data_IF_887061165670
#
_entry.id   IF_887061165670
#
_cell.length_a   1.000
_cell.length_b   1.000
_cell.length_c   1.000
_cell.angle_alpha   90.00
_cell.angle_beta   90.00
_cell.angle_gamma   90.00
#
_symmetry.space_group_name_H-M   'P 1'
#
loop_
_entity.id
_entity.type
_entity.pdbx_description
1 polymer ?
#
# COMPACT_ATOMS: atom_id res chain seq x y z
N UNK A 1 -0.54 -4.57 64.28
CA UNK A 1 0.04 -4.03 63.19
C UNK A 1 -0.80 -4.39 62.00
N UNK A 2 -1.16 -3.09 61.66
CA UNK A 2 -2.16 -3.15 60.65
C UNK A 2 -1.59 -2.89 59.20
N UNK A 3 -1.65 -3.74 58.31
CA UNK A 3 -0.79 -3.89 56.92
C UNK A 3 -1.76 -2.94 56.26
N UNK A 4 -1.56 -1.59 55.63
CA UNK A 4 -1.91 -1.01 54.47
C UNK A 4 -1.74 -1.66 53.61
N UNK A 5 -2.86 -2.05 52.65
CA UNK A 5 -3.04 -2.74 51.56
C UNK A 5 -2.96 -0.70 50.53
N UNK A 6 -1.84 -0.76 49.87
CA UNK A 6 -2.03 0.39 48.81
C UNK A 6 -3.20 -0.08 47.61
N UNK A 7 -4.25 0.26 47.38
CA UNK A 7 -4.38 -0.15 46.05
C UNK A 7 -3.71 0.20 44.12
N UNK A 8 -3.61 -0.88 43.94
CA UNK A 8 -2.80 -0.48 42.90
C UNK A 8 -3.62 0.19 41.09
N UNK A 9 -3.09 1.33 41.35
CA UNK A 9 -3.86 2.33 40.72
C UNK A 9 -3.61 1.38 38.82
N UNK A 10 -4.43 0.74 38.31
CA UNK A 10 -4.58 -0.08 36.79
C UNK A 10 -4.43 1.09 35.97
N UNK A 11 -3.26 1.75 35.41
CA UNK A 11 -3.41 2.91 34.54
C UNK A 11 -4.06 2.73 33.37
N UNK A 12 -4.87 3.25 33.02
CA UNK A 12 -5.69 2.55 31.67
C UNK A 12 -4.48 2.66 30.45
N UNK A 13 -4.49 1.53 29.87
CA UNK A 13 -3.56 1.16 29.08
C UNK A 13 -3.94 1.71 27.38
N UNK A 14 -3.79 3.11 27.37
CA UNK A 14 -4.15 3.95 26.43
C UNK A 14 -3.75 2.69 25.26
N UNK A 15 -4.82 2.19 24.14
CA UNK A 15 -4.49 1.28 23.13
C UNK A 15 -4.03 2.52 22.37
N UNK A 16 -2.30 2.23 22.14
CA UNK A 16 -1.80 3.48 21.09
C UNK A 16 -2.54 3.69 19.66
N UNK A 17 -3.33 4.76 19.28
CA UNK A 17 -3.51 4.87 18.01
C UNK A 17 -2.58 5.01 16.99
N UNK A 18 -2.72 3.82 16.13
CA UNK A 18 -1.45 3.55 15.11
C UNK A 18 -1.51 4.86 13.85
N UNK A 19 -0.36 4.99 13.44
CA UNK A 19 0.17 6.09 12.47
C UNK A 19 0.06 4.79 11.05
N UNK A 20 -0.32 5.49 9.48
CA UNK A 20 -0.09 4.55 8.51
C UNK A 20 1.01 5.43 7.27
N UNK A 21 2.15 5.22 8.06
CA UNK A 21 3.14 6.38 7.37
C UNK A 21 3.53 5.64 6.02
N UNK A 22 2.84 4.68 5.22
CA UNK A 22 3.45 4.35 3.86
C UNK A 22 2.64 3.41 3.77
N UNK A 23 2.52 3.23 2.19
CA UNK A 23 1.48 2.09 1.71
C UNK A 23 1.65 0.51 2.41
N UNK A 24 0.71 -0.08 2.79
CA UNK A 24 -0.02 -0.94 3.57
C UNK A 24 0.68 -0.57 5.18
N UNK A 25 0.92 0.21 5.61
CA UNK A 25 1.23 0.50 7.31
C UNK A 25 2.43 0.14 7.33
N UNK A 26 2.65 0.36 9.03
CA UNK A 26 3.75 0.21 9.50
C UNK A 26 4.82 -1.63 9.73
N UNK A 27 3.83 -2.16 9.40
CA UNK A 27 4.88 -3.76 8.74
C UNK A 27 4.53 -3.73 7.48
N UNK A 28 3.74 -3.35 6.62
CA UNK A 28 3.52 -3.71 5.13
C UNK A 28 3.21 -4.63 4.59
N UNK A 29 1.97 -5.23 5.33
CA UNK A 29 1.40 -6.27 5.63
C UNK A 29 -0.23 -6.07 5.04
N UNK A 30 -0.42 -4.80 4.89
CA UNK A 30 -1.73 -4.30 5.13
C UNK A 30 -2.51 -4.30 5.97
N UNK A 31 -2.46 -4.93 7.51
CA UNK A 31 -3.16 -4.88 8.69
C UNK A 31 -2.59 -3.64 9.88
N UNK A 32 -4.04 -2.90 9.75
CA UNK A 32 -3.67 -2.42 10.96
C UNK A 32 -3.98 -2.79 12.03
N UNK A 33 -3.09 -2.60 13.28
CA UNK A 33 -2.64 -3.22 14.45
C UNK A 33 -4.14 -2.15 15.46
N UNK A 34 -4.86 -1.35 15.05
CA UNK A 34 -5.62 -0.54 16.27
C UNK A 34 -7.05 -1.81 16.67
N UNK A 35 -7.21 -1.71 17.18
CA UNK A 35 -8.22 -2.12 18.54
C UNK A 35 -9.63 -1.59 18.71
N UNK A 36 -10.54 -2.41 18.87
CA UNK A 36 -11.81 -1.21 19.48
C UNK A 36 -12.43 -0.32 18.62
N UNK A 37 -11.99 -0.52 17.33
CA UNK A 37 -12.70 0.57 16.44
C UNK A 37 -14.33 0.03 16.19
N UNK A 38 -15.10 0.93 15.47
CA UNK A 38 -16.84 0.86 14.96
C UNK A 38 -16.26 -0.23 13.88
N UNK A 39 -16.81 -1.72 14.32
CA UNK A 39 -17.18 -2.68 13.09
C UNK A 39 -18.39 -3.05 12.44
N UNK A 40 -19.54 -2.36 12.75
CA UNK A 40 -20.94 -2.46 12.61
C UNK A 40 -20.97 -1.18 12.45
N UNK A 41 -22.28 -0.82 11.55
CA UNK A 41 -22.92 0.60 11.35
C UNK A 41 -24.43 0.70 10.36
N UNK A 42 -25.28 1.22 10.72
CA UNK A 42 -26.29 1.22 10.27
C UNK A 42 -26.17 1.46 8.59
N UNK A 43 -27.55 1.49 7.99
CA UNK A 43 -27.15 1.41 6.24
C UNK A 43 -26.88 2.73 5.64
N UNK A 44 -26.92 3.74 6.29
CA UNK A 44 -26.40 5.06 6.61
C UNK A 44 -25.14 5.19 6.55
N UNK A 45 -24.32 4.44 6.85
CA UNK A 45 -22.92 4.08 7.09
C UNK A 45 -22.56 5.05 8.60
N UNK A 46 -21.03 4.75 8.98
CA UNK A 46 -20.18 5.52 9.70
C UNK A 46 -20.27 7.21 9.86
N UNK A 47 -19.94 7.67 10.63
CA UNK A 47 -19.88 9.37 10.38
C UNK A 47 -19.45 10.08 9.46
N UNK A 48 -19.27 10.41 8.58
CA UNK A 48 -18.56 11.05 7.72
C UNK A 48 -18.40 12.19 8.17
N UNK A 49 -17.06 12.66 8.46
CA UNK A 49 -16.24 13.90 9.12
C UNK A 49 -16.32 14.83 8.16
N UNK A 50 -15.21 14.76 7.20
CA UNK A 50 -14.99 15.33 5.80
C UNK A 50 -14.94 14.56 4.88
N UNK A 51 -14.90 15.31 3.70
CA UNK A 51 -14.43 14.97 2.29
C UNK A 51 -13.78 15.86 1.72
N UNK A 52 -12.66 15.38 0.73
CA UNK A 52 -11.52 16.27 0.33
C UNK A 52 -11.57 16.26 -1.46
N UNK A 53 -11.24 16.94 -2.41
CA UNK A 53 -10.65 16.64 -3.78
C UNK A 53 -9.19 16.18 -3.90
N UNK A 54 -8.95 15.65 -3.84
CA UNK A 54 -7.05 15.66 -4.33
C UNK A 54 -6.46 15.11 -5.73
N UNK A 55 -7.55 15.27 -6.83
CA UNK A 55 -7.30 15.00 -7.58
C UNK A 55 -7.07 13.61 -8.12
N UNK A 56 -6.93 13.61 -10.10
CA UNK A 56 -7.20 11.96 -10.51
C UNK A 56 -5.91 11.18 -10.06
N UNK A 57 -6.03 9.72 -9.66
CA UNK A 57 -4.85 8.99 -9.75
C UNK A 57 -5.23 7.86 -8.87
N UNK A 58 -4.09 7.48 -8.04
CA UNK A 58 -4.54 6.10 -7.37
C UNK A 58 -3.60 5.72 -6.17
N UNK A 59 -2.95 6.68 -5.91
CA UNK A 59 -2.35 7.33 -4.91
C UNK A 59 -2.69 6.44 -3.32
N UNK A 60 -2.57 5.80 -2.64
CA UNK A 60 -3.18 5.59 -1.12
C UNK A 60 -2.83 6.66 -0.61
N UNK A 61 -3.16 6.83 0.91
CA UNK A 61 -3.04 7.82 2.01
C UNK A 61 -1.64 7.29 3.05
N UNK A 62 -0.99 8.19 3.42
CA UNK A 62 0.29 7.81 4.33
C UNK A 62 -0.92 9.01 5.32
N UNK A 63 -0.45 8.76 6.41
CA UNK A 63 -1.13 8.98 7.99
C UNK A 63 -0.23 9.30 8.64
N UNK A 64 0.92 10.36 9.68
CA UNK A 64 1.67 10.38 10.74
C UNK A 64 1.42 11.59 10.91
N UNK A 65 1.68 11.30 12.65
CA UNK A 65 1.76 12.54 13.22
C UNK A 65 0.06 13.73 13.38
N UNK A 66 -0.76 12.71 12.92
CA UNK A 66 -1.78 13.96 12.33
C UNK A 66 -2.09 14.33 11.69
N UNK A 67 -1.42 14.27 10.25
CA UNK A 67 -1.68 14.49 9.22
C UNK A 67 -1.37 13.57 7.87
N UNK A 68 -2.10 13.86 7.04
CA UNK A 68 -2.48 12.79 5.75
C UNK A 68 -1.97 13.46 4.44
N UNK A 69 -1.59 12.33 3.89
CA UNK A 69 -0.43 12.44 2.38
C UNK A 69 -1.00 11.68 1.34
N UNK A 70 -1.03 12.39 0.30
CA UNK A 70 -1.54 11.62 -0.81
C UNK A 70 -1.11 12.15 -2.10
N UNK A 71 -0.91 11.76 -3.32
CA UNK A 71 -0.77 12.27 -4.42
C UNK A 71 -1.58 12.31 -5.20
N UNK A 72 -2.23 13.66 -6.23
CA UNK A 72 -3.46 13.39 -7.03
C UNK A 72 -3.16 14.25 -8.31
N UNK A 73 -3.33 14.32 -9.32
CA UNK A 73 -3.19 14.60 -10.98
C UNK A 73 -4.16 15.63 -11.02
N UNK A 74 -4.07 17.21 -11.29
CA UNK A 74 -4.96 18.22 -11.62
C UNK A 74 -3.96 19.12 -12.70
N UNK A 75 -4.68 19.84 -13.55
CA UNK A 75 -4.32 20.58 -15.01
C UNK A 75 -3.00 20.47 -15.22
N UNK A 76 -2.39 19.00 -15.20
CA UNK A 76 -0.99 18.79 -15.98
C UNK A 76 0.01 18.75 -15.24
N UNK A 77 0.06 18.67 -13.62
CA UNK A 77 0.81 18.65 -12.73
C UNK A 77 0.04 17.49 -11.44
N UNK A 78 1.06 16.45 -11.76
CA UNK A 78 1.11 15.71 -9.87
C UNK A 78 1.54 16.85 -9.03
N UNK A 79 0.77 16.58 -7.75
CA UNK A 79 0.45 17.53 -6.71
C UNK A 79 0.54 16.27 -5.04
N UNK A 80 1.72 16.30 -4.87
CA UNK A 80 1.72 16.28 -3.29
C UNK A 80 0.88 16.73 -2.07
N UNK A 81 -0.05 16.40 -1.83
CA UNK A 81 -1.21 17.11 -0.70
C UNK A 81 -0.87 16.61 0.73
N UNK A 82 -0.91 17.68 1.50
CA UNK A 82 -0.81 17.34 3.07
C UNK A 82 -1.89 17.60 3.74
N UNK A 83 -2.84 17.01 4.11
CA UNK A 83 -4.09 17.41 4.78
C UNK A 83 -4.00 17.07 6.77
N UNK A 84 -4.61 17.59 7.50
CA UNK A 84 -5.37 17.87 8.76
C UNK A 84 -5.69 16.25 8.21
N UNK A 85 -5.52 15.37 9.03
CA UNK A 85 -5.89 13.90 9.45
C UNK A 85 -7.84 14.04 9.82
N UNK A 86 -7.87 15.04 10.65
CA UNK A 86 -9.09 15.21 11.29
C UNK A 86 -10.30 15.62 10.67
N UNK A 87 -9.66 16.93 9.91
CA UNK A 87 -10.68 17.67 9.75
C UNK A 87 -10.32 17.87 8.14
N UNK A 88 -9.31 17.39 7.52
CA UNK A 88 -9.67 17.32 5.86
C UNK A 88 -8.56 18.65 5.30
N UNK A 89 -8.58 19.37 6.10
CA UNK A 89 -7.78 21.10 5.69
C UNK A 89 -6.59 20.89 5.15
N UNK A 90 -6.64 21.41 4.04
CA UNK A 90 -5.35 21.51 3.35
C UNK A 90 -4.32 22.29 4.45
N UNK A 91 -3.07 21.40 4.57
CA UNK A 91 -2.29 22.29 5.27
C UNK A 91 -0.84 22.80 4.60
N UNK A 92 -0.34 21.66 3.81
CA UNK A 92 0.29 22.21 2.22
C UNK A 92 0.48 21.52 1.67
N UNK A 93 0.92 21.58 0.40
CA UNK A 93 0.82 21.06 -0.52
C UNK A 93 1.97 21.27 -1.45
N UNK A 94 2.52 20.73 -2.46
CA UNK A 94 3.80 20.65 -3.83
C UNK A 94 3.72 19.93 -5.06
N UNK A 95 3.61 20.63 -5.76
CA UNK A 95 2.78 20.41 -7.08
C UNK A 95 4.55 20.69 -8.25
N UNK A 96 4.38 19.26 -8.82
CA UNK A 96 5.63 19.17 -10.39
C UNK A 96 4.83 19.09 -11.66
N UNK A 97 5.23 19.22 -12.77
CA UNK A 97 4.31 19.56 -14.22
C UNK A 97 4.86 17.95 -14.44
N UNK A 98 3.45 17.53 -14.32
CA UNK A 98 3.57 15.89 -15.31
C UNK A 98 2.57 15.36 -15.76
N UNK A 99 2.57 14.45 -16.97
CA UNK A 99 1.79 13.99 -17.94
C UNK A 99 0.97 13.01 -17.28
N UNK A 100 -0.53 13.18 -17.19
CA UNK A 100 -1.45 12.50 -16.52
C UNK A 100 -1.22 10.49 -17.40
N UNK A 101 -0.49 10.35 -18.16
CA UNK A 101 -0.29 9.09 -18.43
C UNK A 101 -1.39 8.41 -18.43
N UNK A 102 -2.41 8.41 -18.99
CA UNK A 102 -3.44 7.97 -19.13
C UNK A 102 -3.61 7.07 -20.82
N UNK A 103 -3.46 5.87 -20.22
CA UNK A 103 -3.39 4.44 -21.23
C UNK A 103 -4.51 3.49 -20.86
N UNK A 104 -5.65 3.07 -21.16
CA UNK A 104 -6.48 2.33 -21.21
C UNK A 104 -6.95 2.71 -19.70
N UNK A 105 -6.77 3.76 -19.11
CA UNK A 105 -7.09 3.75 -18.16
C UNK A 105 -7.33 5.77 -17.52
N UNK A 106 -7.82 6.01 -16.25
CA UNK A 106 -7.81 7.23 -16.37
C UNK A 106 -6.54 8.10 -15.96
N UNK A 107 -5.53 7.38 -15.73
CA UNK A 107 -4.20 7.72 -15.68
C UNK A 107 -3.86 8.24 -13.82
N UNK A 108 -2.96 9.31 -13.66
CA UNK A 108 -2.10 9.96 -12.39
C UNK A 108 -1.59 8.60 -11.86
N UNK A 109 -0.99 9.76 -10.29
CA UNK A 109 0.10 8.78 -9.96
C UNK A 109 -0.52 7.88 -9.34
N UNK A 110 0.31 6.65 -8.82
CA UNK A 110 -0.30 5.37 -8.49
C UNK A 110 0.48 4.82 -6.65
N UNK A 111 1.80 5.67 -7.05
CA UNK A 111 2.65 5.73 -6.03
C UNK A 111 2.11 6.46 -4.77
N UNK A 112 1.98 5.44 -3.00
CA UNK A 112 1.82 6.30 -1.97
C UNK A 112 2.85 7.32 -1.44
N UNK A 113 3.20 8.09 -1.08
CA UNK A 113 4.26 8.83 -0.02
C UNK A 113 4.56 7.99 0.85
N UNK A 114 5.60 8.21 1.06
CA UNK A 114 6.06 7.39 2.97
C UNK A 114 6.35 8.40 3.38
N UNK A 115 6.44 8.45 4.92
CA UNK A 115 6.80 9.50 5.93
C UNK A 115 7.47 8.88 6.59
N UNK A 116 8.67 9.55 7.16
CA UNK A 116 10.14 8.50 7.74
C UNK A 116 10.75 9.98 8.69
N UNK A 117 10.76 9.88 9.52
CA UNK A 117 11.47 10.97 10.43
C UNK A 117 11.24 12.66 10.40
N UNK A 118 9.79 12.59 10.22
CA UNK A 118 9.06 13.70 9.63
C UNK A 118 9.46 14.79 8.28
N UNK A 119 10.18 13.90 7.44
CA UNK A 119 10.30 13.70 5.86
C UNK A 119 9.02 13.01 5.66
N UNK A 120 8.72 13.86 3.92
CA UNK A 120 7.53 13.13 3.13
C UNK A 120 8.66 12.73 1.70
N UNK A 121 8.62 11.62 1.39
CA UNK A 121 9.34 10.99 0.33
C UNK A 121 8.31 10.36 -0.77
N UNK A 122 8.57 10.84 -1.89
CA UNK A 122 7.74 10.78 -3.13
C UNK A 122 8.08 10.36 -4.16
N UNK A 123 7.60 8.95 -4.89
CA UNK A 123 7.75 8.97 -6.47
C UNK A 123 7.21 9.16 -7.57
N UNK A 124 7.15 10.25 -8.21
CA UNK A 124 5.92 10.35 -9.53
C UNK A 124 6.23 9.31 -10.49
N UNK A 125 5.42 9.24 -11.42
CA UNK A 125 5.00 8.30 -12.01
C UNK A 125 5.93 8.22 -13.13
N UNK A 126 7.35 9.36 -13.62
CA UNK A 126 8.12 9.70 -14.67
C UNK A 126 9.35 9.36 -14.02
N UNK A 127 9.92 9.11 -12.81
CA UNK A 127 11.13 9.04 -12.36
C UNK A 127 11.42 10.07 -11.85
N UNK A 128 10.56 11.19 -11.20
CA UNK A 128 10.47 12.04 -10.12
C UNK A 128 10.50 11.11 -9.27
N UNK A 129 11.53 11.77 -7.92
CA UNK A 129 11.15 11.43 -6.41
C UNK A 129 12.25 12.59 -6.05
N UNK A 130 11.46 13.06 -5.14
CA UNK A 130 11.49 14.01 -3.79
C UNK A 130 11.63 13.68 -2.64
N UNK A 131 12.94 14.51 -1.97
CA UNK A 131 12.14 14.01 -0.04
C UNK A 131 11.66 15.69 -0.46
N UNK A 132 10.45 15.75 1.05
CA UNK A 132 10.01 17.56 1.57
C UNK A 132 9.90 17.34 3.35
N UNK A 133 9.64 18.34 3.46
CA UNK A 133 9.37 18.91 4.63
C UNK A 133 7.92 19.73 4.74
N UNK A 134 7.17 20.51 5.97
CA UNK A 134 6.47 21.50 5.67
C UNK A 134 7.48 22.92 5.34
N UNK A 135 7.37 23.67 4.61
CA UNK A 135 7.98 24.86 4.20
C UNK A 135 8.12 26.16 5.90
N UNK A 136 9.01 26.30 6.31
CA UNK A 136 9.54 26.50 7.77
C UNK A 136 8.85 28.22 7.79
N UNK A 137 8.99 29.02 6.42
CA UNK A 137 8.88 30.38 6.38
C UNK A 137 7.00 30.31 5.47
N UNK A 138 6.66 29.65 4.71
CA UNK A 138 6.00 29.55 3.86
C UNK A 138 4.44 28.70 4.15
N UNK A 139 3.95 29.27 5.01
CA UNK A 139 2.72 28.22 5.55
C UNK A 139 1.70 27.80 4.03
N UNK A 140 1.76 26.30 4.25
CA UNK A 140 0.78 26.00 3.39
C UNK A 140 1.45 25.56 1.77
N UNK A 141 2.88 25.85 1.52
CA UNK A 141 3.88 25.03 1.12
C UNK A 141 4.76 24.04 1.51
N UNK A 142 4.76 23.23 1.04
CA UNK A 142 6.36 22.31 0.74
C UNK A 142 7.35 22.53 0.61
N UNK A 143 8.36 22.52 1.40
CA UNK A 143 10.11 22.43 1.07
C UNK A 143 10.89 21.35 0.47
N UNK A 144 11.36 21.05 -0.49
CA UNK A 144 12.00 20.21 -1.22
C UNK A 144 13.68 19.90 -0.38
N UNK A 145 14.04 19.13 -0.21
CA UNK A 145 15.40 19.17 0.70
C UNK A 145 15.94 18.45 -0.57
N UNK A 146 15.66 17.41 -1.37
CA UNK A 146 16.51 17.18 -2.22
C UNK A 146 15.08 16.50 -3.68
N UNK A 147 15.76 16.60 -4.43
CA UNK A 147 14.50 15.72 -6.14
C UNK A 147 16.08 15.70 -6.52
N UNK A 148 15.17 14.64 -7.36
CA UNK A 148 15.89 13.63 -8.37
C UNK A 148 15.36 13.13 -9.16
N UNK A 149 15.72 13.12 -11.00
CA UNK A 149 14.89 12.56 -12.19
C UNK A 149 15.37 10.97 -12.49
N UNK A 150 15.15 9.57 -11.64
CA UNK A 150 15.31 8.75 -12.44
C UNK A 150 15.60 8.19 -13.88
N UNK A 151 14.41 8.51 -14.51
CA UNK A 151 14.94 8.10 -16.02
C UNK A 151 15.54 9.35 -16.59
N UNK A 152 15.93 10.85 -16.32
CA UNK A 152 16.93 11.42 -16.58
C UNK A 152 18.49 11.42 -16.00
N UNK A 153 18.69 11.24 -14.98
CA UNK A 153 19.90 11.31 -14.26
C UNK A 153 20.37 10.07 -14.00
N UNK A 154 19.72 8.62 -14.25
CA UNK A 154 20.39 7.76 -13.98
C UNK A 154 19.84 6.83 -14.98
N UNK A 155 19.40 7.19 -16.15
CA UNK A 155 18.58 6.31 -17.29
C UNK A 155 17.99 5.26 -16.92
N UNK A 156 16.74 5.35 -16.03
CA UNK A 156 16.41 4.14 -15.98
C UNK A 156 15.32 4.26 -16.61
N UNK A 157 14.85 2.72 -17.32
CA UNK A 157 13.75 2.98 -18.20
C UNK A 157 12.09 3.03 -16.85
N UNK A 158 11.56 4.04 -17.77
CA UNK A 158 10.00 4.16 -17.76
C UNK A 158 9.26 2.97 -17.67
N UNK A 159 8.68 2.31 -17.02
CA UNK A 159 7.51 0.94 -17.73
C UNK A 159 6.54 1.51 -18.46
N UNK A 160 6.07 0.87 -18.71
CA UNK A 160 4.72 1.26 -19.50
C UNK A 160 3.96 2.14 -19.28
N UNK A 161 3.56 1.84 -17.83
CA UNK A 161 2.08 2.67 -17.62
C UNK A 161 2.64 3.70 -16.31
N UNK A 162 4.09 3.77 -16.53
CA UNK A 162 4.95 4.55 -15.33
C UNK A 162 5.52 4.01 -13.73
N UNK A 163 6.02 4.44 -13.27
CA UNK A 163 6.35 3.95 -11.55
C UNK A 163 4.75 4.32 -11.16
N UNK A 164 4.59 3.32 -10.10
CA UNK A 164 3.54 2.80 -9.71
C UNK A 164 3.76 2.60 -8.01
N UNK A 165 4.76 1.77 -8.51
CA UNK A 165 5.67 1.37 -6.32
C UNK A 165 5.79 2.61 -5.87
N UNK A 166 5.69 2.45 -4.38
CA UNK A 166 5.64 3.42 -3.65
C UNK A 166 7.45 3.13 -2.99
N UNK A 167 7.79 4.88 -2.34
CA UNK A 167 9.05 4.44 -1.91
C UNK A 167 8.88 3.58 -1.06
N UNK A 168 10.13 2.83 -0.61
CA UNK A 168 10.59 2.06 1.40
C UNK A 168 11.71 2.59 1.28
N UNK A 169 11.40 3.07 2.52
CA UNK A 169 12.21 3.89 3.47
C UNK A 169 12.75 2.75 4.67
N UNK A 170 14.62 1.96 4.04
CA UNK A 170 14.63 1.42 5.17
C UNK A 170 16.20 1.30 5.79
N UNK A 171 16.45 1.59 6.99
CA UNK A 171 17.68 2.94 7.74
C UNK A 171 18.02 3.34 6.41
N UNK A 172 18.89 3.95 6.46
CA UNK A 172 19.25 5.03 5.79
C UNK A 172 19.55 5.31 3.87
N UNK A 173 18.59 4.39 3.37
CA UNK A 173 18.28 3.70 2.39
C UNK A 173 16.78 4.62 1.48
N UNK A 174 16.29 4.74 0.34
CA UNK A 174 15.33 5.12 -0.05
C UNK A 174 15.32 4.23 -0.88
N UNK A 175 14.29 3.02 -1.38
CA UNK A 175 14.35 2.27 -2.44
C UNK A 175 13.59 1.77 -2.93
N UNK A 176 13.54 2.09 -4.58
CA UNK A 176 12.23 2.13 -5.68
C UNK A 176 12.02 0.94 -6.18
N UNK A 177 11.07 -0.06 -6.95
CA UNK A 177 10.98 -0.70 -7.88
C UNK A 177 10.74 0.25 -9.36
N UNK A 178 12.48 0.18 -9.49
CA UNK A 178 13.02 0.96 -10.94
C UNK A 178 13.77 -0.29 -11.22
N UNK A 179 14.33 -0.21 -13.02
CA UNK A 179 14.95 -0.89 -13.65
C UNK A 179 14.51 -2.27 -13.45
N UNK A 180 15.49 -3.36 -13.77
CA UNK A 180 15.23 -4.79 -13.45
C UNK A 180 14.49 -5.36 -12.26
N UNK A 181 15.71 -4.86 -11.27
CA UNK A 181 15.59 -5.52 -9.89
C UNK A 181 15.47 -4.07 -8.84
N UNK A 182 15.44 -2.83 -9.05
CA UNK A 182 15.53 -1.83 -8.29
C UNK A 182 16.55 -0.95 -8.55
N UNK A 183 16.56 -0.22 -7.02
CA UNK A 183 17.71 1.08 -7.11
C UNK A 183 17.79 1.28 -5.61
N UNK A 184 18.32 1.95 -5.58
CA UNK A 184 18.95 2.28 -3.78
C UNK A 184 19.36 3.36 -4.11
N UNK A 185 18.59 4.68 -3.24
CA UNK A 185 19.10 6.27 -2.91
C UNK A 185 19.45 5.98 -1.80
N UNK A 186 20.30 7.16 -1.06
CA UNK A 186 20.94 7.67 -0.13
C UNK A 186 19.41 8.79 0.35
N UNK A 187 19.58 8.35 1.68
CA UNK A 187 18.52 8.35 2.12
C UNK A 187 18.67 10.00 2.26
N UNK A 188 19.09 10.77 3.08
CA UNK A 188 19.68 12.38 3.09
C UNK A 188 20.06 13.11 1.78
N UNK A 189 20.32 12.29 1.05
CA UNK A 189 21.02 13.19 0.19
C UNK A 189 19.97 13.15 -1.10
N UNK A 190 19.28 11.97 -1.57
CA UNK A 190 18.57 11.24 -2.79
C UNK A 190 20.16 10.77 -3.75
N UNK A 191 21.16 10.97 -3.72
CA UNK A 191 21.85 10.12 -4.46
C UNK A 191 22.02 8.62 -4.41
N UNK A 192 22.24 8.11 -5.83
CA UNK A 192 22.18 6.90 -6.42
C UNK A 192 23.32 6.44 -5.79
N UNK A 193 23.05 5.69 -4.66
CA UNK A 193 23.99 4.23 -4.29
C UNK A 193 24.25 3.19 -5.11
N UNK A 194 23.09 2.40 -5.91
CA UNK A 194 23.10 1.35 -6.43
C UNK A 194 21.86 1.47 -7.53
N UNK A 195 21.88 0.76 -8.79
CA UNK A 195 20.71 0.55 -9.75
C UNK A 195 20.92 -1.30 -10.20
N UNK A 196 20.08 -1.46 -10.29
CA UNK A 196 19.91 -2.27 -11.01
C UNK A 196 20.70 -2.67 -12.52
N UNK A 197 20.65 -3.86 -13.37
CA UNK A 197 20.91 -3.53 -14.87
C UNK A 197 19.48 -2.77 -14.88
N UNK A 198 19.67 -2.25 -16.95
CA UNK A 198 18.58 -2.07 -17.71
C UNK A 198 17.44 -3.00 -17.58
N UNK A 199 15.87 -2.65 -17.85
CA UNK A 199 14.78 -3.60 -17.69
C UNK A 199 13.56 -2.57 -16.85
N UNK A 200 12.55 -3.57 -17.78
CA UNK A 200 10.93 -2.82 -17.31
C UNK A 200 10.49 -3.45 -15.90
N UNK A 201 10.70 -2.35 -15.25
CA UNK A 201 10.17 -2.72 -13.68
C UNK A 201 8.69 -3.31 -13.80
N UNK A 202 8.61 -4.15 -12.58
CA UNK A 202 6.96 -4.08 -12.46
C UNK A 202 6.28 -2.66 -11.48
N UNK A 203 5.21 -2.75 -11.34
CA UNK A 203 4.68 -1.91 -10.67
C UNK A 203 4.43 -1.92 -8.70
N UNK A 204 4.90 -2.92 -8.45
CA UNK A 204 5.00 -3.51 -6.68
C UNK A 204 5.71 -2.79 -5.59
N UNK A 205 5.41 -2.34 -4.84
CA UNK A 205 6.06 -1.66 -3.96
C UNK A 205 7.40 -2.48 -3.47
N UNK A 206 8.35 -1.92 -2.87
CA UNK A 206 9.56 -3.07 -2.85
C UNK A 206 8.83 -3.57 -1.02
N UNK A 207 9.32 -4.92 -0.96
CA UNK A 207 8.91 -5.33 -0.03
C UNK A 207 10.34 -5.50 1.10
N UNK A 208 10.26 -5.09 2.50
CA UNK A 208 11.70 -5.94 3.35
C UNK A 208 11.24 -7.28 3.47
N UNK A 209 12.07 -7.78 3.29
CA UNK A 209 12.69 -9.24 4.15
C UNK A 209 14.34 -9.42 4.51
N UNK A 210 14.01 -10.11 5.80
CA UNK A 210 15.66 -10.48 6.49
C UNK A 210 15.78 -11.86 5.68
N UNK A 211 17.10 -12.02 5.09
CA UNK A 211 17.63 -13.50 4.41
C UNK A 211 19.40 -13.57 5.08
N UNK A 212 19.67 -14.40 5.93
CA UNK A 212 20.50 -14.88 6.22
C UNK A 212 21.17 -13.73 7.46
N UNK A 213 20.29 -13.05 8.27
CA UNK A 213 20.48 -12.16 8.85
C UNK A 213 20.84 -10.70 8.16
N UNK A 214 20.90 -10.35 6.91
CA UNK A 214 20.73 -9.32 5.92
C UNK A 214 19.48 -9.12 5.58
N UNK A 215 19.41 -7.63 5.43
CA UNK A 215 18.14 -6.96 5.54
C UNK A 215 18.36 -7.02 3.37
N UNK A 216 17.43 -7.34 3.49
CA UNK A 216 17.01 -7.01 1.05
C UNK A 216 15.95 -6.66 1.24
N UNK A 217 15.27 -6.79 0.33
CA UNK A 217 14.11 -6.33 -0.53
C UNK A 217 13.49 -6.93 -1.57
N UNK A 218 12.39 -7.22 -2.09
CA UNK A 218 11.85 -7.94 -2.67
C UNK A 218 10.91 -7.16 -3.64
N UNK A 219 11.43 -7.26 -5.14
CA UNK A 219 11.06 -6.24 -6.15
C UNK A 219 10.62 -6.82 -7.28
N UNK A 220 9.49 -5.98 -7.96
CA UNK A 220 8.80 -6.76 -9.38
C UNK A 220 9.46 -6.47 -10.24
N UNK A 221 9.83 -6.89 -11.35
CA UNK A 221 10.00 -6.05 -12.95
C UNK A 221 8.71 -7.00 -13.77
N UNK A 222 8.85 -6.24 -15.10
CA UNK A 222 7.94 -6.99 -16.13
C UNK A 222 7.57 -9.01 -16.09
N UNK A 223 9.45 -9.22 -15.43
CA UNK A 223 9.27 -10.81 -15.64
C UNK A 223 9.37 -11.49 -14.46
N UNK A 224 9.92 -10.95 -13.09
CA UNK A 224 10.41 -11.50 -12.28
C UNK A 224 10.01 -10.73 -10.62
N UNK A 225 9.91 -11.47 -10.28
CA UNK A 225 10.25 -11.28 -8.55
C UNK A 225 11.45 -11.06 -8.15
N UNK A 226 12.33 -10.21 -7.21
CA UNK A 226 13.73 -10.49 -7.37
C UNK A 226 13.48 -10.06 -5.63
N UNK A 227 15.00 -10.44 -4.81
CA UNK A 227 15.52 -10.37 -3.73
C UNK A 227 16.97 -10.04 -3.75
N UNK A 228 16.79 -8.43 -3.27
CA UNK A 228 18.14 -7.75 -3.46
C UNK A 228 18.55 -7.11 -2.43
N UNK A 229 19.64 -7.41 -2.10
CA UNK A 229 20.16 -6.71 -1.08
C UNK A 229 20.19 -5.35 -0.71
N UNK A 230 19.40 -4.87 0.51
CA UNK A 230 19.77 -3.70 0.70
C UNK A 230 20.86 -2.82 0.59
N UNK A 231 21.85 -3.16 0.75
CA UNK A 231 23.09 -2.13 1.02
C UNK A 231 23.96 -2.02 -0.31
N UNK A 232 23.94 -2.95 -1.36
CA UNK A 232 24.52 -2.95 -2.42
C UNK A 232 23.80 -3.25 -4.05
N UNK A 233 22.39 -3.64 -3.95
CA UNK A 233 21.28 -4.28 -4.83
C UNK A 233 22.07 -5.39 -5.51
N UNK A 234 22.81 -6.41 -4.58
CA UNK A 234 23.18 -7.88 -5.33
C UNK A 234 22.21 -8.80 -5.23
N UNK A 235 21.62 -9.36 -6.33
CA UNK A 235 20.54 -10.12 -6.37
C UNK A 235 20.93 -11.50 -5.42
N UNK A 236 20.18 -11.69 -4.35
CA UNK A 236 19.94 -13.53 -3.52
C UNK A 236 19.17 -14.11 -4.19
N UNK A 237 17.98 -13.84 -4.97
CA UNK A 237 17.07 -14.79 -5.50
C UNK A 237 16.62 -14.21 -6.94
N UNK A 238 15.79 -14.74 -7.61
CA UNK A 238 14.87 -14.34 -8.76
C UNK A 238 14.03 -15.09 -8.90
N UNK A 239 12.30 -15.34 -8.84
CA UNK A 239 11.59 -16.21 -9.24
C UNK A 239 11.25 -15.54 -10.56
N UNK A 240 11.06 -16.45 -11.47
CA UNK A 240 10.24 -16.21 -13.37
C UNK A 240 9.17 -15.84 -13.31
N UNK A 241 8.56 -15.08 -13.08
CA UNK A 241 7.19 -14.92 -12.84
C UNK A 241 6.50 -13.82 -14.16
N UNK A 242 6.34 -13.77 -15.14
CA UNK A 242 6.15 -13.30 -16.50
C UNK A 242 4.12 -13.53 -16.42
N UNK A 243 3.41 -12.49 -16.49
CA UNK A 243 2.23 -11.75 -17.01
C UNK A 243 2.69 -11.24 -18.46
N UNK A 244 1.27 -11.29 -19.28
CA UNK A 244 0.83 -11.37 -20.56
C UNK A 244 1.39 -9.65 -21.08
N UNK A 245 1.25 -9.18 -19.95
CA UNK A 245 1.90 -7.41 -20.26
C UNK A 245 2.55 -7.04 -19.17
N UNK A 246 3.36 -7.38 -18.91
CA UNK A 246 5.00 -7.33 -18.17
C UNK A 246 4.27 -7.01 -16.50
N UNK A 247 2.74 -6.72 -16.16
CA UNK A 247 2.14 -6.64 -15.21
C UNK A 247 2.35 -7.75 -13.94
N UNK A 248 3.34 -7.10 -12.81
CA UNK A 248 3.65 -7.66 -11.48
C UNK A 248 3.69 -6.53 -10.59
N UNK A 249 2.33 -6.16 -10.24
CA UNK A 249 1.66 -5.30 -9.44
C UNK A 249 1.62 -5.44 -7.98
N UNK A 250 0.88 -6.74 -7.59
CA UNK A 250 0.72 -7.14 -6.20
C UNK A 250 2.28 -7.13 -5.41
N UNK A 251 2.36 -6.42 -4.36
CA UNK A 251 3.41 -6.39 -3.68
C UNK A 251 2.95 -8.07 -3.52
N UNK A 252 4.69 -8.72 -3.07
CA UNK A 252 5.17 -9.81 -2.41
C UNK A 252 4.20 -9.98 -0.95
N UNK A 253 4.15 -11.32 -0.44
CA UNK A 253 3.95 -11.58 1.15
C UNK A 253 4.46 -12.52 1.38
N UNK A 254 5.41 -11.67 2.82
CA UNK A 254 6.49 -12.72 3.37
C UNK A 254 6.46 -13.19 4.51
N UNK A 255 6.35 -14.60 5.06
CA UNK A 255 5.54 -14.94 6.58
C UNK A 255 6.61 -15.79 6.94
N UNK A 256 8.12 -15.53 7.88
CA UNK A 256 8.78 -16.48 7.81
C UNK A 256 9.95 -16.84 6.85
N UNK A 257 9.98 -17.80 6.49
CA UNK A 257 10.97 -18.91 5.40
C UNK A 257 10.13 -19.06 4.03
N UNK A 258 8.56 -18.16 4.03
CA UNK A 258 7.87 -18.24 2.67
C UNK A 258 7.83 -16.90 1.99
N UNK A 259 7.33 -17.05 0.76
CA UNK A 259 6.59 -15.80 0.09
C UNK A 259 5.98 -16.53 -0.57
N UNK A 260 4.65 -15.53 -0.89
CA UNK A 260 3.69 -15.71 -1.67
C UNK A 260 3.79 -14.23 -2.76
N UNK A 261 3.69 -14.77 -4.07
CA UNK A 261 3.42 -13.88 -5.15
C UNK A 261 1.96 -14.41 -5.87
N UNK A 262 1.56 -13.08 -6.39
CA UNK A 262 0.46 -13.10 -7.01
C UNK A 262 0.18 -12.15 -8.39
N UNK A 263 -0.37 -12.26 -9.76
CA UNK A 263 -0.53 -11.36 -10.77
C UNK A 263 -1.79 -11.59 -11.48
N UNK A 264 -2.68 -10.87 -11.58
CA UNK A 264 -3.62 -10.64 -12.55
C UNK A 264 -3.73 -11.11 -13.89
N UNK A 265 -4.12 -11.00 -14.71
CA UNK A 265 -4.76 -11.27 -15.98
C UNK A 265 -4.54 -12.99 -16.27
N UNK A 266 -5.46 -13.42 -15.04
CA UNK A 266 -5.53 -15.03 -15.13
C UNK A 266 -3.71 -15.81 -15.08
N UNK A 267 -2.62 -15.11 -14.65
CA UNK A 267 -1.68 -15.50 -13.86
C UNK A 267 -1.60 -16.09 -12.94
N UNK A 268 -1.82 -16.23 -11.88
CA UNK A 268 -2.35 -16.27 -10.47
C UNK A 268 -0.89 -16.42 -9.65
N UNK A 269 -1.19 -16.97 -8.57
CA UNK A 269 -0.50 -17.43 -7.59
C UNK A 269 0.42 -18.01 -7.01
N UNK A 270 1.53 -18.49 -6.40
CA UNK A 270 2.29 -19.58 -5.95
C UNK A 270 2.87 -18.92 -4.25
N UNK A 271 3.27 -20.32 -3.90
CA UNK A 271 3.97 -20.04 -2.58
C UNK A 271 5.12 -20.69 -2.70
N UNK A 272 6.60 -19.94 -2.01
CA UNK A 272 7.15 -20.42 -2.46
C UNK A 272 8.44 -20.73 -0.97
N UNK A 273 9.04 -21.60 -0.62
CA UNK A 273 10.16 -21.34 0.71
C UNK A 273 10.81 -20.89 0.09
N UNK A 274 11.69 -19.85 0.67
CA UNK A 274 12.85 -19.04 0.95
C UNK A 274 14.19 -20.24 1.39
N UNK A 275 14.56 -20.38 0.69
CA UNK A 275 16.28 -21.24 0.92
C UNK A 275 17.19 -20.63 0.27
N UNK A 276 18.38 -21.45 -0.20
CA UNK A 276 19.46 -20.87 -1.00
C UNK A 276 19.02 -21.03 -2.56
N UNK A 277 17.52 -21.50 -2.54
CA UNK A 277 17.14 -21.01 -3.51
C UNK A 277 15.77 -21.17 -3.22
N UNK A 278 14.57 -20.68 -4.26
CA UNK A 278 13.13 -20.40 -4.14
C UNK A 278 12.76 -21.99 -4.37
N UNK A 279 12.13 -22.99 -3.22
CA UNK A 279 11.32 -24.29 -3.47
C UNK A 279 9.63 -24.03 -3.56
N UNK A 280 9.09 -23.88 -4.65
CA UNK A 280 7.71 -24.21 -4.97
C UNK A 280 7.35 -25.27 -4.04
N UNK A 281 6.15 -24.26 -3.15
CA UNK A 281 5.29 -25.31 -2.03
C UNK A 281 4.34 -25.41 -3.00
N UNK A 282 3.70 -24.38 -3.52
CA UNK A 282 2.30 -24.81 -4.14
C UNK A 282 2.09 -23.48 -5.40
N UNK A 283 1.08 -23.73 -6.54
CA UNK A 283 1.44 -22.92 -7.73
C UNK A 283 -0.14 -23.27 -8.37
N UNK A 284 -0.73 -22.12 -8.34
CA UNK A 284 -2.54 -22.25 -9.02
C UNK A 284 -2.72 -21.06 -9.55
N UNK A 285 -4.04 -21.37 -9.80
CA UNK A 285 -4.87 -19.95 -10.37
C UNK A 285 -6.17 -19.51 -9.60
N UNK A 286 -6.01 -19.70 -8.09
CA UNK A 286 -7.14 -19.07 -6.95
C UNK A 286 -7.32 -18.21 -6.39
N UNK A 287 -5.89 -17.19 -6.78
CA UNK A 287 -5.83 -15.74 -6.03
C UNK A 287 -5.39 -14.97 -6.99
N UNK A 288 -5.90 -14.48 -8.62
CA UNK A 288 -5.02 -13.40 -9.00
C UNK A 288 -5.08 -12.14 -8.93
N UNK A 289 -4.14 -11.26 -8.07
CA UNK A 289 -4.20 -9.94 -7.91
C UNK A 289 -3.50 -9.42 -8.20
N UNK A 290 -4.62 -8.17 -9.15
CA UNK A 290 -4.13 -7.33 -10.61
C UNK A 290 -2.97 -6.04 -9.65
N UNK A 291 -3.49 -5.40 -8.45
CA UNK A 291 -3.38 -4.62 -8.26
C UNK A 291 -2.92 -4.34 -6.90
N UNK A 292 -3.84 -5.17 -6.07
CA UNK A 292 -4.01 -4.96 -4.33
C UNK A 292 -3.37 -6.20 -4.18
N UNK A 293 -2.53 -6.14 -3.66
CA UNK A 293 -1.48 -7.31 -2.38
C UNK A 293 -3.15 -8.18 -1.17
N UNK A 294 -3.21 -9.43 -1.44
CA UNK A 294 -3.52 -9.69 -0.49
C UNK A 294 -2.94 -9.77 0.57
N UNK A 295 -3.78 -9.62 2.02
CA UNK A 295 -3.72 -9.80 3.46
C UNK A 295 -3.82 -10.77 3.38
N UNK A 296 -2.62 -11.63 4.53
CA UNK A 296 -2.63 -12.84 5.37
C UNK A 296 -2.64 -12.54 6.81
N UNK A 297 -3.90 -13.48 7.14
CA UNK A 297 -4.21 -13.06 8.49
C UNK A 297 -3.89 -14.84 8.85
N UNK A 298 -3.45 -15.50 10.19
CA UNK A 298 -3.31 -16.86 10.76
C UNK A 298 -2.89 -17.90 9.45
N UNK A 299 -3.24 -18.81 9.31
CA UNK A 299 -3.07 -19.48 7.87
C UNK A 299 -3.88 -19.40 6.80
N UNK A 300 -4.56 -17.98 6.33
CA UNK A 300 -5.26 -17.93 5.12
C UNK A 300 -4.81 -16.67 4.12
N UNK A 301 -5.13 -16.31 3.19
CA UNK A 301 -4.97 -14.99 2.32
C UNK A 301 -6.47 -14.60 1.94
N UNK A 302 -6.61 -13.50 1.96
CA UNK A 302 -8.07 -12.55 1.50
C UNK A 302 -7.32 -11.56 0.85
N UNK A 303 -8.09 -11.98 -0.22
CA UNK A 303 -7.70 -10.61 -1.44
C UNK A 303 -8.35 -10.66 -2.40
N UNK A 304 -8.50 -10.18 -3.45
CA UNK A 304 -9.31 -10.11 -4.84
C UNK A 304 -8.70 -10.90 -5.79
N UNK A 305 -9.38 -12.01 -6.42
CA UNK A 305 -8.99 -12.57 -7.36
C UNK A 305 -10.27 -11.72 -8.96
N UNK A 306 -9.19 -11.68 -9.53
CA UNK A 306 -9.24 -11.36 -10.87
C UNK A 306 -9.01 -9.90 -10.95
N UNK A 307 -9.31 -8.96 -12.47
CA UNK A 307 -8.71 -7.91 -12.89
C UNK A 307 -9.78 -7.36 -13.15
N UNK A 308 -9.15 -4.80 -12.58
CA UNK A 308 -9.96 -4.11 -12.90
C UNK A 308 -11.08 -4.03 -13.81
N UNK A 309 -11.74 -3.69 -13.75
CA UNK A 309 -13.40 -3.36 -14.78
C UNK A 309 -13.79 -5.19 -14.97
N UNK A 310 -13.42 -6.05 -14.59
CA UNK A 310 -13.47 -7.75 -14.37
C UNK A 310 -14.87 -7.93 -13.68
N UNK A 311 -15.27 -9.60 -13.45
CA UNK A 311 -16.49 -10.12 -12.84
C UNK A 311 -15.24 -10.41 -11.76
N UNK A 312 -14.71 -9.30 -10.69
CA UNK A 312 -13.66 -9.82 -9.48
C UNK A 312 -14.70 -10.85 -8.79
N UNK A 313 -13.68 -11.25 -7.57
CA UNK A 313 -14.24 -12.11 -6.56
C UNK A 313 -13.36 -11.80 -5.45
N UNK A 314 -13.71 -11.23 -4.02
CA UNK A 314 -12.87 -11.69 -2.62
C UNK A 314 -13.24 -13.06 -2.38
N UNK A 315 -12.14 -13.69 -2.20
CA UNK A 315 -11.28 -15.03 -1.76
C UNK A 315 -10.66 -14.82 -0.48
N UNK A 316 -10.84 -16.33 0.13
CA UNK A 316 -10.37 -16.51 1.08
C UNK A 316 -9.48 -18.01 0.26
N UNK A 317 -8.05 -18.31 0.72
CA UNK A 317 -6.81 -19.35 0.20
C UNK A 317 -6.86 -19.79 1.08
N UNK A 318 -6.26 -21.12 1.72
CA UNK A 318 -5.12 -21.43 2.64
C UNK A 318 -4.26 -20.79 2.19
N UNK A 319 -3.43 -20.43 2.99
CA UNK A 319 -1.82 -20.61 2.82
C UNK A 319 -1.03 -21.63 2.48
N UNK A 320 -1.60 -23.15 3.17
CA UNK A 320 -0.65 -23.82 3.33
C UNK A 320 -1.03 -24.91 1.74
N UNK A 321 -2.04 -24.92 1.67
CA UNK A 321 -2.66 -25.66 0.20
C UNK A 321 -2.72 -24.78 -0.96
N UNK A 322 -3.27 -23.46 -1.22
CA UNK A 322 -3.48 -22.66 -2.46
C UNK A 322 -5.11 -23.24 -2.44
N UNK A 323 -5.44 -24.10 -2.04
CA UNK A 323 -7.11 -24.33 -1.98
C UNK A 323 -7.62 -22.62 -1.87
N UNK A 324 -9.00 -22.77 -2.48
CA UNK A 324 -10.00 -21.72 -2.08
C UNK A 324 -11.03 -22.02 -1.28
N UNK A 325 -11.04 -21.69 0.00
CA UNK A 325 -11.80 -21.80 1.40
C UNK A 325 -13.31 -21.31 0.87
N UNK A 326 -13.57 -20.04 0.39
CA UNK A 326 -14.57 -19.73 0.09
C UNK A 326 -14.15 -18.26 -0.63
N UNK A 327 -15.44 -17.83 -1.92
CA UNK A 327 -15.50 -16.92 -2.49
C UNK A 327 -16.60 -15.80 -2.30
N UNK A 328 -16.86 -15.03 -2.60
CA UNK A 328 -17.72 -14.06 -2.79
C UNK A 328 -17.96 -12.83 -3.80
N UNK A 329 -19.02 -12.76 -5.12
CA UNK A 329 -19.15 -11.99 -6.00
C UNK A 329 -19.45 -10.62 -5.26
N UNK A 330 -18.08 -9.36 -5.08
CA UNK A 330 -18.07 -8.47 -4.77
C UNK A 330 -17.88 -6.97 -6.41
N UNK A 331 -17.46 -7.85 -7.03
CA UNK A 331 -16.45 -7.37 -7.99
C UNK A 331 -15.01 -6.87 -7.87
N UNK A 332 -14.43 -6.04 -8.71
CA UNK A 332 -12.96 -6.09 -8.11
C UNK A 332 -12.62 -5.08 -7.09
N UNK A 333 -12.16 -4.81 -6.19
CA UNK A 333 -11.77 -3.48 -5.08
C UNK A 333 -10.49 -3.79 -5.04
N UNK A 334 -10.72 -3.44 -3.10
CA UNK A 334 -8.93 -3.32 -2.41
C UNK A 334 -9.63 -3.60 -1.28
N UNK A 335 -8.70 -3.87 -0.75
CA UNK A 335 -9.11 -4.34 1.47
C UNK A 335 -7.98 -4.21 2.14
N UNK A 336 -8.03 -3.70 3.20
CA UNK A 336 -7.09 -3.92 4.78
C UNK A 336 -7.82 -4.71 5.24
N UNK A 337 -6.88 -5.09 6.82
CA UNK A 337 -7.69 -5.25 7.75
C UNK A 337 -7.27 -4.93 8.95
N UNK A 338 -8.26 -5.13 9.86
CA UNK A 338 -7.88 -4.39 11.49
C UNK A 338 -8.52 -5.55 12.51
N UNK A 339 -7.63 -5.86 13.51
CA UNK A 339 -8.23 -6.78 14.67
C UNK A 339 -9.19 -7.97 14.11
N UNK A 340 -8.64 -8.84 13.44
CA UNK A 340 -8.87 -10.18 12.97
C UNK A 340 -10.03 -10.22 12.21
N UNK A 341 -10.73 -8.77 11.25
CA UNK A 341 -11.57 -8.31 10.42
C UNK A 341 -10.78 -7.60 9.09
N UNK A 342 -11.78 -7.85 8.43
CA UNK A 342 -11.46 -7.32 6.62
C UNK A 342 -11.96 -5.86 6.34
N UNK A 343 -11.53 -5.00 6.14
CA UNK A 343 -11.93 -3.70 5.62
C UNK A 343 -12.37 -3.78 3.87
N UNK A 344 -13.74 -3.67 3.45
CA UNK A 344 -13.28 -4.01 2.02
C UNK A 344 -13.82 -2.89 1.43
N UNK A 345 -13.33 -2.23 -0.05
CA UNK A 345 -14.01 -1.62 -0.35
C UNK A 345 -13.94 -1.60 -2.19
N UNK A 346 -15.29 -2.00 -2.50
CA UNK A 346 -15.56 -2.64 -3.98
C UNK A 346 -15.00 -1.47 -5.14
N UNK A 347 -14.59 -1.78 -5.82
CA UNK A 347 -14.52 -0.64 -7.31
C UNK A 347 -15.89 0.14 -7.50
N UNK A 348 -17.39 -0.40 -7.09
CA UNK A 348 -18.45 0.77 -7.13
C UNK A 348 -18.47 1.55 -5.92
N UNK A 349 -17.55 1.59 -5.08
CA UNK A 349 -17.81 2.24 -3.69
C UNK A 349 -18.83 1.62 -2.33
N UNK A 350 -18.70 0.89 -2.52
CA UNK A 350 -18.99 -0.21 -1.28
C UNK A 350 -18.43 -0.23 -0.05
N UNK A 351 -18.41 0.43 0.96
CA UNK A 351 -17.38 -0.37 2.26
C UNK A 351 -17.98 -1.01 2.39
N UNK A 352 -17.58 -2.35 3.40
CA UNK A 352 -17.76 -3.54 4.32
C UNK A 352 -16.83 -3.91 5.31
N UNK A 353 -17.42 -4.10 6.21
CA UNK A 353 -16.55 -4.94 7.37
C UNK A 353 -17.12 -6.76 7.44
N UNK A 354 -16.14 -7.39 7.71
CA UNK A 354 -16.75 -8.74 8.05
C UNK A 354 -15.57 -9.42 8.63
N UNK A 355 -15.60 -10.57 9.86
CA UNK A 355 -14.36 -11.48 10.39
C UNK A 355 -13.46 -12.04 9.47
N UNK A 356 -11.89 -12.04 9.42
CA UNK A 356 -11.33 -12.55 8.89
C UNK A 356 -11.41 -14.14 9.14
N UNK A 357 -12.18 -14.74 8.28
CA UNK A 357 -12.18 -16.18 9.34
C UNK A 357 -12.60 -17.20 7.77
N UNK A 358 -12.19 -18.71 7.61
CA UNK A 358 -12.44 -19.38 7.18
C UNK A 358 -13.88 -20.15 6.78
N UNK A 359 -14.77 -19.49 7.92
CA UNK A 359 -16.15 -19.84 7.65
C UNK A 359 -17.04 -19.02 6.80
N UNK A 360 -16.37 -18.20 6.04
CA UNK A 360 -17.39 -17.19 4.55
C UNK A 360 -17.74 -15.75 5.31
N UNK A 361 -17.77 -15.18 3.82
CA UNK A 361 -17.82 -13.88 4.17
C UNK A 361 -19.12 -13.13 4.55
N UNK A 362 -19.58 -13.02 5.64
CA UNK A 362 -20.45 -12.42 6.64
C UNK A 362 -20.51 -10.88 6.88
N UNK A 363 -20.40 -10.09 6.31
CA UNK A 363 -20.62 -8.37 6.65
C UNK A 363 -21.70 -8.09 7.16
N UNK A 364 -20.61 -7.62 8.59
CA UNK A 364 -21.69 -7.13 9.87
C UNK A 364 -21.39 -5.11 9.38
N UNK A 365 -21.48 -4.96 8.78
CA UNK A 365 -21.71 -3.33 8.08
C UNK A 365 -21.15 -3.19 6.74
N UNK A 366 -22.25 -2.35 5.68
CA UNK A 366 -22.36 -2.06 4.57
C UNK A 366 -22.93 -0.94 4.13
N UNK A 367 -22.00 -0.21 3.58
CA UNK A 367 -22.77 1.33 2.65
C UNK A 367 -22.16 1.55 1.53
N UNK A 368 -22.57 2.32 0.93
CA UNK A 368 -21.88 3.48 0.03
C UNK A 368 -21.22 4.37 0.18
N UNK A 369 -20.10 4.51 0.09
CA UNK A 369 -19.42 5.76 0.66
C UNK A 369 -18.69 6.64 -0.51
N UNK A 370 -18.23 6.19 -1.62
CA UNK A 370 -17.84 6.67 -2.61
C UNK A 370 -18.51 6.38 -4.08
N UNK A 371 -18.21 7.21 -5.16
CA UNK A 371 -18.51 6.40 -6.51
C UNK A 371 -17.77 5.65 -6.83
N UNK A 372 -17.51 4.75 -8.43
CA UNK A 372 -17.12 3.72 -8.61
C UNK A 372 -15.41 4.28 -9.14
N UNK A 373 -15.03 2.91 -9.55
CA UNK A 373 -13.55 3.41 -9.66
C UNK A 373 -12.59 3.40 -8.53
N UNK A 374 -13.22 2.72 -7.11
CA UNK A 374 -12.24 2.42 -6.04
C UNK A 374 -11.31 1.44 -5.97
N UNK A 375 -10.01 1.62 -6.48
CA UNK A 375 -9.18 0.70 -6.58
C UNK A 375 -8.18 0.63 -5.95
N UNK A 376 -8.20 1.65 -4.75
CA UNK A 376 -7.27 2.05 -3.57
C UNK A 376 -7.62 1.53 -2.18
N UNK A 377 -6.81 0.54 -1.78
CA UNK A 377 -7.12 0.48 -0.55
C UNK A 377 -7.16 1.31 0.64
N UNK A 378 -8.22 1.06 1.50
CA UNK A 378 -8.92 1.55 2.53
C UNK A 378 -7.79 2.24 3.70
N UNK A 379 -7.49 2.96 4.36
CA UNK A 379 -7.05 2.99 5.61
C UNK A 379 -7.12 3.63 6.61
N UNK A 380 -6.70 2.33 7.96
CA UNK A 380 -7.60 2.61 8.86
C UNK A 380 -6.51 3.47 9.92
N UNK A 381 -6.28 4.72 10.45
CA UNK A 381 -5.39 5.13 11.60
C UNK A 381 -5.94 5.90 12.09
N UNK A 382 -5.83 5.84 13.75
CA UNK A 382 -6.24 6.30 14.60
C UNK A 382 -7.80 7.01 14.45
N UNK A 383 -8.27 4.91 14.75
CA UNK A 383 -9.66 5.32 14.50
C UNK A 383 -10.71 5.95 13.76
N UNK A 384 -10.15 6.28 12.55
CA UNK A 384 -10.33 7.42 11.20
C UNK A 384 -10.17 6.29 10.13
N UNK A 385 -11.01 5.84 9.17
CA UNK A 385 -10.64 5.45 7.91
C UNK A 385 -11.05 6.31 6.30
N UNK A 386 -10.20 6.76 6.08
CA UNK A 386 -10.15 6.89 4.61
C UNK A 386 -10.28 5.94 3.41
N UNK A 387 -11.33 6.68 2.74
CA UNK A 387 -10.78 5.95 1.08
C UNK A 387 -10.93 7.17 0.34
N UNK A 388 -10.87 7.09 -1.37
CA UNK A 388 -10.61 7.69 -2.27
C UNK A 388 -11.10 6.69 -3.43
N UNK A 389 -11.96 7.31 -4.28
CA UNK A 389 -11.47 6.89 -5.73
C UNK A 389 -10.55 7.29 -6.97
N UNK A 390 -10.33 7.00 -7.42
CA UNK A 390 -9.70 7.33 -9.19
C UNK A 390 -9.86 8.70 -9.46
N UNK A 391 -10.88 9.64 -9.33
CA UNK A 391 -11.16 10.82 -9.83
C UNK A 391 -10.70 11.87 -8.24
N UNK A 392 -10.44 11.26 -7.53
CA UNK A 392 -9.95 12.20 -6.05
C UNK A 392 -10.76 12.44 -5.45
N UNK A 393 -11.67 11.93 -5.19
CA UNK A 393 -12.79 12.04 -4.15
C UNK A 393 -12.45 11.17 -2.97
N UNK A 394 -11.68 11.54 -1.72
CA UNK A 394 -11.10 11.08 -0.73
C UNK A 394 -11.95 11.65 0.73
N UNK A 395 -12.94 10.34 1.11
CA UNK A 395 -13.79 10.66 2.37
C UNK A 395 -12.85 9.96 3.77
N UNK A 396 -13.14 10.66 4.81
CA UNK A 396 -12.76 10.45 6.13
C UNK A 396 -14.30 9.91 7.05
N UNK A 397 -13.88 8.59 7.73
CA UNK A 397 -15.29 7.99 7.91
C UNK A 397 -14.90 7.57 9.75
N UNK A 398 -15.85 8.31 10.63
CA UNK A 398 -15.48 8.15 11.91
C UNK A 398 -15.35 6.78 12.41
N UNK A 399 -14.81 5.81 12.81
CA UNK A 399 -14.81 4.23 13.32
C UNK A 399 -14.37 4.34 14.67
N UNK A 400 -14.30 5.73 15.46
CA UNK A 400 -13.99 5.09 16.80
C UNK A 400 -15.27 5.15 18.11
N UNK A 401 -15.24 4.07 18.25
CA UNK A 401 -16.19 3.67 19.17
C UNK A 401 -16.96 5.05 19.92
N UNK A 402 -17.97 5.33 19.92
CA UNK A 402 -18.21 6.39 21.22
C UNK A 402 -17.53 6.33 22.77
N UNK A 403 -17.08 7.11 22.51
CA UNK A 403 -16.90 7.24 25.02
C UNK A 403 -17.99 7.64 25.29
#
# INVERSE_FOLDING_TARGET
MIRKLLPLLLAPLWLAAEDWPHFRGPQHDGISREKNWLTDWPETGPKRLWEAQVGIGFSSMAVAKGRLYTLGHNEGADTLYCLDAKTGRKQWSYSWLSNIGAKFYIGGPGSTPTVADGRVYVAGKWGEVSCLVPHPKNAGEGQVLWARHLAKEDQVRVPTWGFNGSPLVLGDRLLLNAGSAGVGLDLKTGKTLWKSADGEAGYATPQPVMLGGQPHVIVSSGRAYSAVKVADGQEAWSLRWFTRYGVNAADAIVDGDQVFVGSGYRKGCGLYKIGAELTEVWKNKNLSTQMNAAVKIGDHLYGFDGDSGGPGKLRCVSWKTGEVVWEHATGFGALTAADDRLIVLTGTGALMTAPATPKGFKPSGRTRVLDKDCWTAPVLANGLLYCRNSKGHLVCLDLRRGQ
#
